data_IF_613595126269
#
_entry.id   IF_613595126269
#
_cell.length_a   1.000
_cell.length_b   1.000
_cell.length_c   1.000
_cell.angle_alpha   90.00
_cell.angle_beta   90.00
_cell.angle_gamma   90.00
#
_symmetry.space_group_name_H-M   'P 1'
#
loop_
_entity.id
_entity.type
_entity.pdbx_description
1 polymer ?
#
# COMPACT_ATOMS: atom_id res chain seq x y z
N UNK A 1 -13.66 -18.57 -14.81
CA UNK A 1 -14.15 -19.81 -15.51
C UNK A 1 -15.38 -19.82 -14.63
N UNK A 2 -16.50 -20.08 -15.35
CA UNK A 2 -17.87 -20.77 -14.43
C UNK A 2 -17.93 -22.02 -14.31
N UNK A 3 -17.68 -22.46 -12.95
CA UNK A 3 -17.44 -23.56 -12.39
C UNK A 3 -18.72 -24.62 -12.83
N UNK A 4 -20.10 -24.19 -12.37
CA UNK A 4 -21.00 -24.89 -13.17
C UNK A 4 -21.03 -25.05 -14.15
N UNK A 5 -20.62 -24.36 -15.49
CA UNK A 5 -21.45 -24.49 -16.76
C UNK A 5 -20.14 -25.21 -17.78
N UNK A 6 -18.54 -25.39 -16.81
CA UNK A 6 -17.50 -25.63 -17.92
C UNK A 6 -16.65 -24.91 -18.96
N UNK A 7 -17.69 -23.57 -18.22
CA UNK A 7 -17.15 -22.47 -19.89
C UNK A 7 -16.04 -21.10 -19.41
N UNK A 8 -15.34 -20.93 -20.24
CA UNK A 8 -14.04 -19.85 -19.85
C UNK A 8 -14.81 -18.87 -20.08
N UNK A 9 -14.73 -17.10 -19.72
CA UNK A 9 -15.27 -16.17 -20.18
C UNK A 9 -14.70 -15.38 -21.59
N UNK A 10 -14.89 -15.41 -22.34
CA UNK A 10 -14.02 -14.42 -23.55
C UNK A 10 -13.03 -14.01 -23.37
N UNK A 11 -11.76 -14.45 -23.81
CA UNK A 11 -10.50 -13.57 -24.06
C UNK A 11 -10.59 -12.24 -24.13
N UNK A 12 -10.29 -11.55 -23.16
CA UNK A 12 -9.75 -9.96 -23.33
C UNK A 12 -8.09 -9.96 -23.34
N UNK A 13 -7.72 -9.15 -24.67
CA UNK A 13 -6.51 -8.88 -24.61
C UNK A 13 -6.03 -7.53 -24.22
N UNK A 14 -5.34 -7.41 -23.67
CA UNK A 14 -4.81 -6.00 -22.94
C UNK A 14 -3.17 -5.67 -23.52
N UNK A 15 -3.03 -4.30 -23.86
CA UNK A 15 -1.77 -3.78 -24.30
C UNK A 15 -0.83 -2.66 -23.72
N UNK A 16 0.21 -2.95 -23.36
CA UNK A 16 0.31 -1.87 -22.06
C UNK A 16 1.71 -1.12 -22.68
N UNK A 17 1.61 0.07 -23.05
CA UNK A 17 2.34 0.77 -23.71
C UNK A 17 3.76 1.22 -22.62
N UNK A 18 3.71 1.01 -21.78
CA UNK A 18 4.68 1.47 -20.81
C UNK A 18 4.85 0.18 -19.81
N UNK A 19 6.04 0.00 -18.98
CA UNK A 19 5.58 -0.92 -17.66
C UNK A 19 4.92 -0.44 -16.69
N UNK A 20 3.63 -1.70 -16.44
CA UNK A 20 2.54 -1.39 -15.66
C UNK A 20 2.93 -2.77 -14.19
N UNK A 21 2.48 -2.23 -13.24
CA UNK A 21 2.55 -3.07 -12.22
C UNK A 21 1.16 -4.18 -11.66
N UNK A 22 1.26 -5.35 -11.55
CA UNK A 22 0.11 -5.38 -10.79
C UNK A 22 -0.26 -5.39 -9.37
N UNK A 23 -0.94 -5.37 -8.07
CA UNK A 23 -0.68 -4.73 -7.06
C UNK A 23 0.45 -5.40 -6.05
N UNK A 24 0.84 -7.36 -6.27
CA UNK A 24 2.02 -7.11 -5.21
C UNK A 24 2.93 -6.49 -5.83
N UNK A 25 3.67 -6.46 -7.40
CA UNK A 25 4.54 -6.07 -8.00
C UNK A 25 5.06 -4.37 -8.27
N UNK A 26 3.64 -3.98 -8.08
CA UNK A 26 3.36 -2.77 -7.57
C UNK A 26 4.34 -2.21 -6.41
N UNK A 27 3.51 -2.39 -5.39
CA UNK A 27 3.98 -2.66 -3.95
C UNK A 27 5.39 -2.79 -3.68
N UNK A 28 6.13 -3.88 -4.24
CA UNK A 28 7.59 -4.26 -3.84
C UNK A 28 8.17 -3.06 -5.01
N UNK A 29 7.50 -2.73 -6.06
CA UNK A 29 8.59 -1.45 -6.88
C UNK A 29 8.12 0.14 -5.82
N UNK A 30 7.20 0.26 -5.20
CA UNK A 30 7.20 1.31 -4.04
C UNK A 30 8.09 1.12 -2.88
N UNK A 31 8.31 -0.06 -2.55
CA UNK A 31 9.58 -0.11 -1.73
C UNK A 31 10.59 -0.43 -2.00
N UNK A 32 11.16 -0.01 -3.60
CA UNK A 32 12.67 -0.26 -4.07
C UNK A 32 12.53 1.60 -3.84
N UNK A 33 11.62 2.71 -3.52
CA UNK A 33 12.00 3.76 -3.75
C UNK A 33 13.03 4.31 -2.49
N UNK A 34 13.37 5.39 -3.01
CA UNK A 34 14.24 6.03 -1.69
C UNK A 34 13.13 7.17 -0.76
N UNK A 35 12.49 6.73 -0.08
CA UNK A 35 11.83 7.59 0.95
C UNK A 35 12.55 8.66 1.41
N UNK A 36 13.75 8.49 1.75
CA UNK A 36 14.19 9.80 3.04
C UNK A 36 13.84 11.03 1.84
N UNK A 37 13.83 11.03 0.15
CA UNK A 37 13.28 12.04 -0.51
C UNK A 37 12.39 12.36 -0.47
N UNK A 38 11.50 11.74 0.20
CA UNK A 38 10.07 12.40 -0.16
C UNK A 38 9.44 13.11 0.96
N UNK A 39 9.04 14.15 1.13
CA UNK A 39 7.89 15.41 1.68
C UNK A 39 7.22 14.81 1.74
N UNK A 40 6.44 15.41 3.18
CA UNK A 40 4.89 15.31 3.65
C UNK A 40 4.20 15.97 2.70
N UNK A 41 3.41 15.23 2.06
CA UNK A 41 2.30 16.41 0.98
C UNK A 41 2.99 15.47 -0.80
N UNK A 42 4.16 14.61 -0.42
CA UNK A 42 4.75 14.19 -2.25
C UNK A 42 4.03 13.34 -2.87
N UNK A 43 3.93 13.02 -3.69
CA UNK A 43 2.68 12.37 -4.58
C UNK A 43 3.76 11.17 -5.39
N UNK A 44 3.85 9.84 -4.94
CA UNK A 44 4.42 8.84 -5.79
C UNK A 44 2.94 8.09 -7.04
N UNK A 45 3.77 8.48 -8.06
CA UNK A 45 2.30 7.63 -9.11
C UNK A 45 3.28 6.14 -9.40
N UNK A 46 2.22 5.35 -9.35
CA UNK A 46 2.80 3.74 -10.03
C UNK A 46 1.42 3.43 -10.85
N UNK A 47 2.04 2.94 -12.12
CA UNK A 47 1.22 2.39 -13.04
C UNK A 47 1.01 1.23 -13.15
N UNK A 48 -0.15 1.07 -12.80
CA UNK A 48 -1.09 -0.56 -12.33
C UNK A 48 -1.97 -0.99 -12.96
N UNK A 49 -1.83 -2.34 -13.24
CA UNK A 49 -2.95 -3.27 -13.78
C UNK A 49 -3.76 -3.40 -12.88
N UNK A 50 -5.08 -3.60 -12.78
CA UNK A 50 -6.18 -4.15 -11.97
C UNK A 50 -6.89 -4.64 -12.35
N UNK A 51 -7.91 -5.79 -12.61
CA UNK A 51 -8.78 -6.58 -13.16
C UNK A 51 -8.54 -6.55 -14.65
N UNK A 52 -8.99 -4.93 -15.16
CA UNK A 52 -9.30 -4.95 -16.62
C UNK A 52 -9.20 -3.47 -17.28
N UNK A 53 -8.20 -3.02 -15.95
CA UNK A 53 -8.39 -1.39 -16.09
C UNK A 53 -6.80 -1.06 -15.66
N UNK A 54 -6.17 0.21 -16.63
CA UNK A 54 -4.89 0.72 -16.18
C UNK A 54 -5.38 2.12 -15.19
N UNK A 55 -4.54 1.89 -14.22
CA UNK A 55 -4.50 2.66 -13.09
C UNK A 55 -2.95 3.25 -13.08
N UNK A 56 -2.99 5.41 -12.71
CA UNK A 56 -2.03 5.81 -12.30
C UNK A 56 -2.10 5.83 -10.65
N UNK A 57 -1.95 4.91 -9.83
CA UNK A 57 -1.96 4.81 -8.74
C UNK A 57 -1.53 6.12 -8.02
N UNK A 58 -1.52 7.04 -7.54
CA UNK A 58 -1.63 7.74 -6.98
C UNK A 58 -1.30 7.74 -5.52
N UNK A 59 -0.25 7.58 -4.61
CA UNK A 59 0.41 7.35 -3.20
C UNK A 59 0.56 8.59 -2.78
N UNK A 60 -0.17 9.15 -1.70
CA UNK A 60 0.53 10.75 -0.84
C UNK A 60 1.31 9.80 0.50
N UNK A 61 2.55 10.53 0.61
CA UNK A 61 3.06 10.63 1.68
C UNK A 61 2.66 11.61 2.29
N UNK A 62 1.69 11.25 3.86
CA UNK A 62 0.84 11.61 4.06
C UNK A 62 1.29 12.34 5.36
N UNK A 63 1.97 11.42 6.67
CA UNK A 63 2.67 11.91 7.34
C UNK A 63 3.88 10.97 8.14
N UNK A 64 4.61 11.58 9.04
CA UNK A 64 5.54 10.99 9.72
C UNK A 64 5.41 10.83 11.18
N UNK A 65 5.48 10.11 11.43
CA UNK A 65 4.80 9.30 13.22
C UNK A 65 5.38 8.66 14.08
N UNK A 66 5.89 8.47 14.94
CA UNK A 66 5.48 7.17 15.95
C UNK A 66 4.35 6.84 16.24
N UNK A 67 4.23 5.34 15.76
CA UNK A 67 3.57 4.36 15.99
C UNK A 67 3.92 3.05 16.77
N UNK A 68 2.61 2.76 17.50
CA UNK A 68 2.68 1.34 18.50
C UNK A 68 2.41 0.49 17.67
N UNK A 69 3.09 -0.76 17.45
CA UNK A 69 2.57 -2.10 16.92
C UNK A 69 2.61 -3.01 18.19
N UNK A 70 1.82 -4.42 17.77
CA UNK A 70 2.02 -5.37 18.76
C UNK A 70 3.79 -6.01 18.51
N UNK A 71 4.57 -5.81 17.32
CA UNK A 71 5.98 -6.18 17.18
C UNK A 71 6.88 -4.80 18.01
N UNK A 72 6.20 -4.02 18.53
CA UNK A 72 7.04 -2.58 19.11
C UNK A 72 6.58 -1.07 18.60
N UNK A 73 7.45 -0.29 19.23
CA UNK A 73 7.29 0.87 18.33
C UNK A 73 8.56 1.76 17.67
N UNK A 74 8.19 2.12 16.44
CA UNK A 74 8.89 2.58 15.47
C UNK A 74 8.38 3.72 14.74
N UNK A 75 9.66 4.36 14.31
CA UNK A 75 9.16 6.16 13.51
C UNK A 75 8.57 4.94 12.11
N UNK A 76 7.47 5.63 11.43
CA UNK A 76 6.93 5.25 10.37
C UNK A 76 6.71 6.79 9.65
N UNK A 77 6.43 6.03 8.58
CA UNK A 77 5.79 7.15 7.17
C UNK A 77 4.51 6.40 7.04
N UNK A 78 3.26 7.22 6.84
CA UNK A 78 2.31 7.24 6.77
C UNK A 78 1.87 7.53 5.13
N UNK A 79 1.14 6.47 4.68
CA UNK A 79 1.19 6.64 2.86
C UNK A 79 -0.20 6.49 2.70
N UNK A 80 -1.00 7.25 2.03
CA UNK A 80 -2.62 7.25 1.57
C UNK A 80 -2.44 7.47 -0.40
N UNK A 81 -3.60 6.42 -0.41
CA UNK A 81 -3.71 5.94 -1.52
C UNK A 81 -5.06 7.09 -2.12
N UNK A 82 -4.73 7.92 -3.36
CA UNK A 82 -5.40 8.77 -3.86
C UNK A 82 -6.73 7.79 -4.70
N UNK A 83 -7.57 7.94 -3.67
CA UNK A 83 -9.46 6.71 -3.83
C UNK A 83 -10.00 7.55 -5.61
N UNK A 84 -10.08 6.80 -6.40
CA UNK A 84 -11.56 6.85 -6.99
C UNK A 84 -12.57 6.91 -6.31
N UNK A 85 -13.46 8.12 -7.27
CA UNK A 85 -15.43 7.50 -6.39
C UNK A 85 -15.51 6.23 -6.15
N UNK A 86 -15.71 6.06 -5.43
CA UNK A 86 -16.03 4.54 -4.28
C UNK A 86 -17.32 5.04 -3.69
N UNK A 87 -17.97 3.80 -3.75
CA UNK A 87 -19.35 3.38 -2.40
C UNK A 87 -18.97 2.80 -1.09
N UNK A 88 -17.50 2.45 -1.23
CA UNK A 88 -17.25 1.22 -0.06
C UNK A 88 -16.31 2.19 1.09
N UNK A 89 -15.35 3.31 0.57
CA UNK A 89 -14.20 3.65 1.46
C UNK A 89 -14.93 5.14 1.94
N UNK A 90 -15.07 5.74 3.05
CA UNK A 90 -15.40 6.87 3.53
C UNK A 90 -14.53 7.82 3.65
N UNK A 91 -14.26 9.45 2.90
CA UNK A 91 -13.42 10.06 3.07
C UNK A 91 -12.45 10.19 2.49
N UNK A 92 -11.50 11.05 2.15
CA UNK A 92 -10.19 10.91 1.35
C UNK A 92 -8.94 10.29 1.89
N UNK A 93 -9.33 10.07 3.13
CA UNK A 93 -8.12 9.18 4.35
C UNK A 93 -8.65 7.75 4.45
N UNK A 94 -9.40 7.37 3.49
CA UNK A 94 -10.04 6.19 4.04
C UNK A 94 -8.62 5.00 4.14
N UNK A 95 -7.85 5.07 3.51
CA UNK A 95 -7.07 3.60 3.72
C UNK A 95 -5.70 4.62 3.80
N UNK A 96 -4.68 4.12 5.14
CA UNK A 96 -3.88 4.85 5.33
C UNK A 96 -2.88 3.32 5.74
N UNK A 97 -1.55 3.11 5.32
CA UNK A 97 -1.02 2.56 5.31
C UNK A 97 0.53 2.93 5.91
N UNK A 98 0.86 2.33 7.39
CA UNK A 98 2.62 2.65 7.32
C UNK A 98 3.35 1.91 7.37
N UNK A 99 4.75 2.59 7.57
CA UNK A 99 5.71 1.72 6.70
C UNK A 99 7.25 2.23 7.56
N UNK A 100 7.56 1.27 8.26
CA UNK A 100 9.21 1.91 8.91
C UNK A 100 9.69 2.34 8.12
N UNK A 101 9.96 3.63 8.84
CA UNK A 101 11.06 4.92 8.53
C UNK A 101 12.60 4.66 8.58
N UNK A 102 12.86 3.55 7.50
CA UNK A 102 13.98 2.52 7.64
C UNK A 102 14.16 2.05 6.20
N UNK A 103 15.49 1.69 6.05
CA UNK A 103 16.19 0.78 4.68
C UNK A 103 14.93 -0.58 4.72
N UNK A 104 14.54 -1.22 5.61
CA UNK A 104 13.62 -2.54 5.31
C UNK A 104 12.31 -2.40 4.75
N UNK A 105 11.58 -1.03 5.45
CA UNK A 105 10.61 -0.63 4.93
C UNK A 105 9.06 -1.77 5.25
N UNK A 106 9.10 -2.16 6.62
CA UNK A 106 8.21 -2.75 7.20
C UNK A 106 7.08 -2.40 7.20
N UNK A 107 5.94 -3.35 6.18
CA UNK A 107 4.84 -2.81 7.01
C UNK A 107 4.46 -2.59 8.40
N UNK A 108 4.07 -1.76 8.78
CA UNK A 108 4.07 -2.10 10.21
C UNK A 108 2.18 -1.91 10.74
N UNK A 109 0.80 -1.33 9.91
CA UNK A 109 0.33 -1.01 9.98
C UNK A 109 -0.74 -0.67 8.81
N UNK A 110 -1.75 -1.10 7.88
CA UNK A 110 -2.54 -0.75 7.27
C UNK A 110 -3.86 -0.95 8.15
N UNK A 111 -4.59 0.97 8.19
CA UNK A 111 -6.33 0.82 8.29
C UNK A 111 -6.71 1.32 6.94
N UNK A 112 -8.21 0.52 7.38
CA UNK A 112 -9.24 1.03 6.50
C UNK A 112 -10.79 1.29 6.84
N UNK A 113 -10.84 2.68 6.37
CA UNK A 113 -12.22 2.96 6.71
C UNK A 113 -13.33 3.26 5.82
N UNK A 114 -14.00 2.18 6.40
CA UNK A 114 -15.65 1.85 5.10
C UNK A 114 -16.61 2.70 5.86
N UNK A 115 -17.86 2.74 4.96
CA UNK A 115 -18.81 3.12 5.50
C UNK A 115 -19.41 2.22 6.21
N UNK A 116 -19.37 1.00 6.25
CA UNK A 116 -19.88 -0.37 7.24
C UNK A 116 -19.20 -0.77 8.14
N UNK A 117 -18.19 0.19 8.66
CA UNK A 117 -17.07 -0.26 9.69
C UNK A 117 -15.74 -0.04 9.51
N UNK A 118 -15.01 -0.52 10.38
CA UNK A 118 -13.19 -0.11 10.42
C UNK A 118 -12.58 -1.67 10.06
N UNK A 119 -11.82 -1.79 9.10
CA UNK A 119 -10.35 -3.22 9.36
C UNK A 119 -9.22 -2.34 9.30
N UNK A 120 -8.62 -3.28 10.03
CA UNK A 120 -6.88 -3.08 10.02
C UNK A 120 -6.38 -4.42 10.47
N UNK A 121 -5.11 -3.95 9.96
CA UNK A 121 -3.90 -5.00 10.08
C UNK A 121 -2.81 -4.13 10.78
N UNK A 122 -1.93 -5.16 11.76
CA UNK A 122 -0.79 -4.64 12.34
C UNK A 122 0.09 -5.58 12.38
N UNK A 123 1.24 -4.97 12.03
CA UNK A 123 3.05 -5.97 12.25
C UNK A 123 2.71 -6.45 14.42
N UNK A 124 2.78 -8.26 14.04
CA UNK A 124 2.62 -8.95 15.50
C UNK A 124 4.44 -9.31 16.12
N UNK A 125 5.05 -9.88 14.78
CA UNK A 125 6.59 -10.20 15.13
C UNK A 125 7.01 -10.23 13.22
N UNK A 126 8.53 -10.10 13.45
CA UNK A 126 9.12 -10.38 12.47
C UNK A 126 10.78 -10.46 12.15
N UNK A 127 11.52 -10.97 11.61
CA UNK A 127 12.72 -11.80 11.71
C UNK A 127 13.74 -11.50 10.58
N UNK A 128 14.93 -11.98 10.92
CA UNK A 128 15.72 -11.75 9.11
C UNK A 128 15.81 -10.24 8.53
N UNK A 129 16.30 -9.03 9.61
CA UNK A 129 15.87 -7.98 8.77
C UNK A 129 17.60 -7.64 8.51
N UNK A 130 17.32 -7.28 7.27
CA UNK A 130 18.91 -6.53 6.59
C UNK A 130 19.50 -5.61 7.26
N UNK A 131 18.84 -4.92 7.94
CA UNK A 131 19.01 -3.29 8.35
C UNK A 131 18.62 -3.46 9.29
N UNK A 132 19.32 -2.77 10.69
CA UNK A 132 18.55 -2.32 11.86
C UNK A 132 16.98 -1.65 11.75
N UNK A 133 15.65 -2.16 12.37
CA UNK A 133 14.63 -1.53 12.51
C UNK A 133 14.52 0.00 12.26
N UNK A 134 13.27 0.52 12.07
CA UNK A 134 13.38 2.39 12.76
C UNK A 134 12.52 1.85 13.83
N UNK A 135 13.27 0.82 15.37
CA UNK A 135 12.14 0.60 16.69
C UNK A 135 13.04 2.26 17.28
N UNK A 136 11.72 2.52 18.36
CA UNK A 136 11.69 3.72 19.12
C UNK A 136 12.36 2.61 20.70
N UNK A 137 13.64 3.00 20.91
CA UNK A 137 13.89 2.30 22.24
C UNK A 137 12.89 3.13 23.45
N UNK A 138 12.36 2.52 24.69
CA UNK A 138 11.51 3.39 25.27
C UNK A 138 12.68 3.61 26.91
#
# INVERSE_FOLDING_TARGET
MNLDSGTFKPIKEYTMEDITYGMISGYLYFRSLDFSRLAVGDTVTIKAFLEDTFYDLQVICYKREVIEVRAGTFKAIAFRPVMPENTIFEGEDAVLAWISDDQNKIPLRVEARMFIGHAGIELTEYQNLKYPPALVDE
#
